data_IF_789877359820
#
_entry.id   IF_789877359820
#
_cell.length_a   1.000
_cell.length_b   1.000
_cell.length_c   1.000
_cell.angle_alpha   90.00
_cell.angle_beta   90.00
_cell.angle_gamma   90.00
#
_symmetry.space_group_name_H-M   'P 1'
#
loop_
_entity.id
_entity.type
_entity.pdbx_description
1 polymer ?
#
# COMPACT_ATOMS: atom_id res chain seq x y z
N UNK A 1 20.54 11.59 -27.00
CA UNK A 1 20.95 10.63 -26.20
C UNK A 1 21.04 10.97 -25.00
N UNK A 2 21.96 11.93 -24.28
CA UNK A 2 21.61 12.39 -22.79
C UNK A 2 20.43 12.89 -22.31
N UNK A 3 19.33 13.44 -23.46
CA UNK A 3 18.05 14.34 -22.66
C UNK A 3 16.66 13.17 -22.87
N UNK A 4 17.19 11.98 -23.88
CA UNK A 4 16.41 11.39 -23.95
C UNK A 4 16.58 10.25 -22.43
N UNK A 5 17.09 10.09 -21.81
CA UNK A 5 17.47 9.17 -20.86
C UNK A 5 16.74 9.86 -19.38
N UNK A 6 17.15 11.45 -19.75
CA UNK A 6 16.30 12.35 -18.40
C UNK A 6 14.54 12.14 -17.97
N UNK A 7 14.19 12.35 -19.92
CA UNK A 7 12.95 12.87 -19.64
C UNK A 7 11.99 10.73 -19.26
N UNK A 8 13.35 9.86 -19.90
CA UNK A 8 12.48 8.35 -19.25
C UNK A 8 12.56 8.51 -17.83
N UNK A 9 13.39 9.15 -16.97
CA UNK A 9 13.75 9.04 -15.71
C UNK A 9 12.47 9.74 -15.01
N UNK A 10 12.30 10.48 -15.49
CA UNK A 10 11.19 11.52 -15.37
C UNK A 10 9.54 11.11 -15.32
N UNK A 11 9.48 9.99 -16.32
CA UNK A 11 8.15 9.02 -16.92
C UNK A 11 7.93 7.65 -15.68
N UNK A 12 9.46 7.55 -15.39
CA UNK A 12 9.61 6.05 -14.49
C UNK A 12 9.20 6.96 -12.87
N UNK A 13 9.75 8.03 -12.73
CA UNK A 13 9.32 8.68 -11.27
C UNK A 13 8.40 8.81 -11.14
N UNK A 14 7.36 9.65 -12.12
CA UNK A 14 6.26 9.46 -12.35
C UNK A 14 5.28 8.43 -11.57
N UNK A 15 5.52 6.89 -12.84
CA UNK A 15 4.79 6.29 -12.86
C UNK A 15 4.76 5.24 -11.83
N UNK A 16 6.57 5.52 -10.69
CA UNK A 16 6.64 4.80 -9.65
C UNK A 16 5.95 5.21 -8.04
N UNK A 17 5.35 6.62 -8.25
CA UNK A 17 5.02 7.46 -7.48
C UNK A 17 3.31 7.11 -7.45
N UNK A 18 2.78 7.26 -8.91
CA UNK A 18 1.67 6.87 -8.94
C UNK A 18 0.53 5.80 -8.81
N UNK A 19 1.32 4.66 -9.43
CA UNK A 19 1.01 3.45 -9.19
C UNK A 19 0.57 3.00 -7.99
N UNK A 20 1.58 3.00 -7.14
CA UNK A 20 1.59 2.65 -5.54
C UNK A 20 0.56 3.37 -4.77
N UNK A 21 0.05 5.10 -5.17
CA UNK A 21 -1.19 5.86 -4.83
C UNK A 21 -2.07 5.27 -4.65
N UNK A 22 -2.08 4.83 -6.24
CA UNK A 22 -3.66 4.52 -6.67
C UNK A 22 -4.23 3.27 -5.89
N UNK A 23 -3.28 1.91 -5.88
CA UNK A 23 -3.21 0.99 -5.22
C UNK A 23 -3.98 1.50 -4.04
N UNK A 24 -3.14 2.05 -3.06
CA UNK A 24 -3.16 2.27 -1.43
C UNK A 24 -4.95 3.07 -1.65
N UNK A 25 -4.95 4.01 -2.70
CA UNK A 25 -6.32 4.88 -2.36
C UNK A 25 -7.81 3.90 -2.60
N UNK A 26 -7.35 2.72 -3.45
CA UNK A 26 -8.17 1.50 -3.61
C UNK A 26 -8.23 0.62 -2.41
N UNK A 27 -7.00 0.29 -1.83
CA UNK A 27 -7.67 -0.58 -0.63
C UNK A 27 -7.95 0.67 0.67
N UNK A 28 -7.18 1.52 0.92
CA UNK A 28 -8.02 2.46 2.20
C UNK A 28 -9.71 2.59 1.60
N UNK A 29 -9.80 2.75 0.97
CA UNK A 29 -11.48 2.55 0.46
C UNK A 29 -12.27 1.06 0.86
N UNK A 30 -11.32 -0.11 0.37
CA UNK A 30 -12.24 -1.18 0.51
C UNK A 30 -11.66 -1.83 2.43
N UNK A 31 -10.91 -0.89 3.34
CA UNK A 31 -10.37 -1.12 4.34
C UNK A 31 -11.00 -0.19 5.09
N UNK A 32 -12.40 0.22 4.89
CA UNK A 32 -12.60 0.98 6.15
C UNK A 32 -13.63 0.34 7.08
N UNK A 33 -14.37 1.05 7.77
CA UNK A 33 -15.36 0.11 8.99
C UNK A 33 -16.26 0.14 8.14
N UNK A 34 -16.64 0.77 7.12
CA UNK A 34 -18.23 0.82 6.38
C UNK A 34 -17.80 -0.70 5.77
N UNK A 35 -16.71 -0.71 4.75
CA UNK A 35 -16.70 -1.91 3.82
C UNK A 35 -15.83 -3.24 5.02
N UNK A 36 -15.63 -2.98 6.13
CA UNK A 36 -15.46 -3.85 7.16
C UNK A 36 -16.99 -5.09 7.65
N UNK A 37 -17.82 -3.77 7.62
CA UNK A 37 -18.95 -4.42 7.93
C UNK A 37 -19.73 -5.08 7.02
N UNK A 38 -20.19 -4.29 5.13
CA UNK A 38 -20.37 -5.10 4.50
C UNK A 38 -19.50 -6.40 4.42
N UNK A 39 -18.37 -6.42 4.04
CA UNK A 39 -17.36 -7.47 3.71
C UNK A 39 -17.79 -8.94 4.76
N UNK A 40 -17.85 -8.23 6.39
CA UNK A 40 -18.41 -9.50 7.39
C UNK A 40 -19.80 -10.01 7.39
N UNK A 41 -20.71 -9.41 6.96
CA UNK A 41 -22.46 -9.78 6.28
C UNK A 41 -22.29 -10.50 5.02
N UNK A 42 -21.55 -10.34 3.60
CA UNK A 42 -21.53 -10.98 2.60
C UNK A 42 -20.64 -12.03 2.91
N UNK A 43 -19.49 -12.81 3.93
CA UNK A 43 -19.12 -13.52 4.17
C UNK A 43 -20.53 -15.06 5.12
N UNK A 44 -20.82 -13.77 6.11
CA UNK A 44 -21.69 -14.51 6.77
C UNK A 44 -22.73 -14.87 6.04
N UNK A 45 -23.32 -14.35 4.83
CA UNK A 45 -24.37 -14.88 3.93
C UNK A 45 -23.86 -16.21 3.27
N UNK A 46 -22.52 -15.47 2.53
CA UNK A 46 -21.96 -16.78 1.84
C UNK A 46 -21.88 -18.18 2.59
N UNK A 47 -21.37 -18.13 3.73
CA UNK A 47 -21.68 -19.32 4.72
C UNK A 47 -23.26 -20.07 5.09
N UNK A 48 -23.59 -18.99 5.48
CA UNK A 48 -25.17 -19.51 5.40
C UNK A 48 -25.76 -20.27 4.28
N UNK A 49 -25.44 -19.59 2.89
CA UNK A 49 -26.18 -20.74 1.74
C UNK A 49 -25.34 -21.43 1.64
N UNK A 50 -23.74 -21.84 1.90
CA UNK A 50 -23.29 -23.02 2.06
C UNK A 50 -24.10 -24.43 3.44
N UNK A 51 -24.36 -23.68 3.72
CA UNK A 51 -24.78 -24.62 4.72
C UNK A 51 -26.69 -25.17 4.28
N UNK A 52 -27.15 -24.44 4.03
CA UNK A 52 -28.69 -24.38 3.30
C UNK A 52 -28.51 -25.22 1.80
N UNK A 53 -27.27 -25.19 1.15
CA UNK A 53 -26.95 -25.86 0.33
C UNK A 53 -26.27 -27.39 0.71
N UNK A 54 -26.48 -27.48 1.72
CA UNK A 54 -25.91 -29.00 2.22
C UNK A 54 -24.72 -29.46 2.42
N UNK A 55 -23.54 -28.43 2.47
CA UNK A 55 -22.08 -28.28 2.59
C UNK A 55 -22.30 -28.68 4.05
N UNK A 56 -21.51 -29.64 4.13
CA UNK A 56 -20.94 -29.84 5.66
C UNK A 56 -20.25 -28.50 6.58
N UNK A 57 -20.41 -28.26 7.95
CA UNK A 57 -20.03 -27.27 8.49
C UNK A 57 -18.73 -26.82 8.56
N UNK A 58 -17.72 -28.05 8.34
CA UNK A 58 -16.07 -27.54 8.33
C UNK A 58 -15.72 -27.47 7.29
N UNK A 59 -16.53 -28.02 5.81
CA UNK A 59 -16.00 -27.55 4.90
C UNK A 59 -16.73 -26.00 4.20
N UNK A 60 -17.59 -25.52 5.11
CA UNK A 60 -18.20 -24.53 4.33
C UNK A 60 -17.54 -23.34 5.03
N UNK A 61 -17.16 -23.65 6.43
CA UNK A 61 -16.11 -22.76 7.04
C UNK A 61 -14.53 -22.28 6.47
N UNK A 62 -14.53 -23.75 5.75
CA UNK A 62 -12.85 -23.59 4.50
C UNK A 62 -13.41 -22.51 3.76
N UNK A 63 -14.34 -22.86 3.02
CA UNK A 63 -14.95 -22.05 2.04
C UNK A 63 -14.55 -20.72 2.22
N UNK A 64 -15.79 -20.30 3.44
CA UNK A 64 -15.78 -18.77 3.67
C UNK A 64 -14.53 -18.62 4.11
N UNK A 65 -13.44 -19.07 5.11
CA UNK A 65 -12.26 -18.53 4.54
C UNK A 65 -11.09 -18.05 3.72
N UNK A 66 -11.38 -19.17 2.79
CA UNK A 66 -10.47 -19.03 1.75
C UNK A 66 -10.82 -17.67 0.76
N UNK A 67 -13.04 -17.37 0.78
CA UNK A 67 -13.74 -16.29 0.41
C UNK A 67 -13.19 -15.10 0.80
N UNK A 68 -12.54 -15.33 2.13
CA UNK A 68 -12.08 -13.38 2.68
C UNK A 68 -10.55 -13.33 2.67
N UNK A 69 -10.13 -14.44 2.55
CA UNK A 69 -8.54 -14.75 2.58
C UNK A 69 -8.34 -13.86 1.29
N UNK A 70 -8.80 -13.57 -0.15
CA UNK A 70 -8.47 -13.04 -0.76
C UNK A 70 -8.30 -11.43 -0.71
N UNK A 71 -8.79 -11.12 0.42
CA UNK A 71 -8.86 -9.48 1.34
C UNK A 71 -7.95 -9.62 2.21
N UNK A 72 -7.04 -10.08 2.99
CA UNK A 72 -6.29 -10.58 3.75
C UNK A 72 -4.76 -10.67 3.23
N UNK A 73 -4.76 -11.17 2.04
CA UNK A 73 -3.64 -11.13 1.26
C UNK A 73 -3.43 -10.33 0.48
N UNK A 74 -4.35 -8.93 0.42
CA UNK A 74 -4.48 -8.00 0.07
C UNK A 74 -3.77 -6.71 1.01
N UNK A 75 -4.07 -7.31 2.16
CA UNK A 75 -3.75 -6.64 3.73
C UNK A 75 -1.71 -6.84 3.61
N UNK A 76 -1.79 -8.12 3.11
CA UNK A 76 -0.33 -8.58 3.20
C UNK A 76 0.87 -7.46 1.93
N UNK A 77 0.13 -8.12 0.78
CA UNK A 77 0.66 -7.17 -0.16
C UNK A 77 0.56 -5.15 0.30
N UNK A 78 0.10 -4.93 1.18
CA UNK A 78 -0.09 -3.40 1.39
C UNK A 78 1.23 -3.34 2.70
N UNK A 79 1.31 -4.47 3.51
CA UNK A 79 2.29 -4.30 4.12
C UNK A 79 3.89 -4.58 3.84
N UNK A 80 3.61 -5.65 1.99
CA UNK A 80 5.06 -5.19 1.64
C UNK A 80 5.12 -4.01 0.91
N UNK A 81 4.35 -3.12 0.72
CA UNK A 81 4.47 -2.11 0.01
C UNK A 81 4.44 -0.74 0.75
N UNK A 82 4.34 -1.32 2.27
CA UNK A 82 4.43 -0.23 3.76
C UNK A 82 5.89 -0.64 4.32
N UNK A 83 6.12 -0.85 5.53
CA UNK A 83 6.61 0.59 5.80
C UNK A 83 8.30 0.94 5.28
N UNK A 84 8.81 1.14 3.99
CA UNK A 84 9.56 1.52 3.51
C UNK A 84 9.72 2.90 2.99
N UNK A 85 8.44 3.01 2.97
CA UNK A 85 8.52 4.72 2.47
C UNK A 85 8.57 5.61 3.58
N UNK A 86 9.02 5.57 4.84
CA UNK A 86 8.40 6.15 6.36
C UNK A 86 10.12 6.23 6.43
N UNK A 87 11.00 5.10 6.32
CA UNK A 87 12.40 5.33 6.16
C UNK A 87 12.84 5.91 5.55
N UNK A 88 12.29 6.12 4.03
CA UNK A 88 13.27 6.43 2.54
C UNK A 88 12.80 8.01 2.94
N UNK A 89 11.91 8.59 3.79
CA UNK A 89 10.98 9.87 4.21
C UNK A 89 12.14 10.92 4.89
N UNK A 90 12.49 10.02 6.01
CA UNK A 90 13.23 10.13 6.98
C UNK A 90 14.82 10.39 6.68
N UNK A 91 14.73 9.38 5.87
CA UNK A 91 16.55 9.39 5.31
C UNK A 91 16.75 10.56 4.28
N UNK A 92 15.64 10.87 3.55
CA UNK A 92 15.62 12.26 2.29
C UNK A 92 15.62 13.52 2.93
N UNK A 93 14.82 13.88 3.93
CA UNK A 93 14.99 14.62 4.99
C UNK A 93 16.11 15.26 5.89
N UNK A 94 16.89 14.40 6.30
CA UNK A 94 17.70 14.17 7.13
C UNK A 94 19.23 14.29 6.41
N UNK A 95 19.16 14.24 4.95
CA UNK A 95 19.87 14.37 3.61
C UNK A 95 19.86 15.26 3.64
N UNK A 96 18.49 16.39 3.08
CA UNK A 96 18.49 17.61 2.64
C UNK A 96 19.16 18.55 3.99
N UNK A 97 19.09 18.11 5.43
CA UNK A 97 19.00 19.43 6.40
C UNK A 97 20.46 19.55 6.45
N UNK A 98 21.47 18.14 6.12
CA UNK A 98 22.72 18.20 6.41
C UNK A 98 23.49 18.60 5.20
N UNK A 99 23.03 18.82 3.83
CA UNK A 99 23.37 19.21 2.66
C UNK A 99 22.80 21.05 2.76
N UNK A 100 21.94 21.57 3.30
CA UNK A 100 21.66 22.59 3.75
C UNK A 100 22.65 23.42 4.80
N UNK A 101 22.83 22.81 5.53
CA UNK A 101 23.61 23.38 6.97
C UNK A 101 25.15 22.97 6.11
N UNK A 102 25.31 21.95 5.28
CA UNK A 102 27.04 22.21 5.14
C UNK A 102 27.44 23.78 4.21
N UNK A 103 26.04 23.90 3.30
CA UNK A 103 26.18 24.93 2.36
C UNK A 103 26.18 26.12 3.38
N UNK A 104 25.20 26.81 4.20
CA UNK A 104 25.36 27.98 5.20
C UNK A 104 26.65 27.65 5.58
N UNK A 105 27.26 27.20 6.14
CA UNK A 105 28.61 26.58 6.75
C UNK A 105 29.58 27.28 6.13
N UNK A 106 29.96 27.14 4.75
CA UNK A 106 30.65 27.60 3.48
C UNK A 106 30.53 28.60 3.07
N UNK A 107 29.59 29.34 2.88
CA UNK A 107 29.27 30.97 2.76
C UNK A 107 29.33 31.86 3.78
N UNK A 108 29.32 31.15 5.51
CA UNK A 108 29.97 31.93 6.57
C UNK A 108 31.50 32.13 6.46
N UNK A 109 32.07 31.08 6.27
CA UNK A 109 33.60 30.84 6.07
C UNK A 109 34.34 32.21 4.85
N UNK A 110 33.50 32.26 3.99
CA UNK A 110 33.92 33.47 3.02
C UNK A 110 32.96 34.73 3.37
N UNK A 111 33.24 35.35 4.56
CA UNK A 111 33.13 36.80 4.70
C UNK A 111 33.97 37.40 6.01
#
# INVERSE_FOLDING_TARGET
>A
MGEDVEELKGVFSVLSSQVPALIRGIIASVFSEEAGREMGKAAGAFYKGLIEAGIPHDVAIKMTENYISVFTNLGEIMKRLGPGMEKEKKIQKEAEEKEAEKEAGKQAEQQ
#
